data_IF_266935017152
#
_entry.id   IF_266935017152
#
_cell.length_a   1.000
_cell.length_b   1.000
_cell.length_c   1.000
_cell.angle_alpha   90.00
_cell.angle_beta   90.00
_cell.angle_gamma   90.00
#
_symmetry.space_group_name_H-M   'P 1'
#
loop_
_entity.id
_entity.type
_entity.pdbx_description
1 polymer ?
#
# COMPACT_ATOMS: atom_id res chain seq x y z
N UNK A 1 -11.50 12.75 12.95
CA UNK A 1 -11.97 11.92 12.73
C UNK A 1 -11.46 11.70 10.74
N UNK A 2 -10.84 11.23 10.82
CA UNK A 2 -10.39 11.01 9.63
C UNK A 2 -11.81 9.67 8.68
N UNK A 3 -12.25 10.55 7.89
CA UNK A 3 -13.40 10.10 6.77
C UNK A 3 -12.74 8.99 6.32
N UNK A 4 -13.10 7.63 6.19
CA UNK A 4 -12.52 6.10 5.52
C UNK A 4 -12.38 6.40 4.09
N UNK A 5 -11.84 7.15 3.38
CA UNK A 5 -11.39 7.59 1.50
C UNK A 5 -10.45 6.03 2.00
N UNK A 6 -11.22 4.65 1.64
CA UNK A 6 -10.13 3.92 1.22
C UNK A 6 -9.24 4.60 -0.06
N UNK A 7 -7.91 4.66 0.61
CA UNK A 7 -7.03 4.48 0.00
C UNK A 7 -5.89 3.85 -1.33
N UNK A 8 -6.68 2.36 -1.37
CA UNK A 8 -6.44 1.70 -2.81
C UNK A 8 -7.57 2.45 -3.63
N UNK A 9 -8.64 3.31 -4.11
CA UNK A 9 -9.60 4.27 -4.93
C UNK A 9 -8.49 5.70 -5.39
N UNK A 10 -7.75 5.68 -4.60
CA UNK A 10 -6.79 7.00 -5.17
C UNK A 10 -4.83 6.44 -5.20
N UNK A 11 -4.69 5.13 -5.83
CA UNK A 11 -3.38 5.14 -5.75
C UNK A 11 -3.47 3.96 -6.42
N UNK A 12 -4.21 2.89 -6.92
CA UNK A 12 -4.01 1.65 -7.49
C UNK A 12 -2.24 0.86 -7.59
N UNK A 13 -1.53 1.18 -6.56
CA UNK A 13 -0.20 0.71 -7.08
C UNK A 13 -0.17 -0.75 -6.55
N UNK A 14 -0.89 -1.70 -5.98
CA UNK A 14 -0.70 -2.79 -5.63
C UNK A 14 -0.82 -3.42 -7.40
N UNK A 15 -2.16 -3.07 -7.84
CA UNK A 15 -2.07 -3.27 -9.26
C UNK A 15 -0.94 -3.13 -10.23
N UNK A 16 -0.67 -2.26 -10.13
CA UNK A 16 0.61 -2.13 -10.92
C UNK A 16 2.07 -2.47 -10.31
N UNK A 17 2.02 -3.02 -9.78
CA UNK A 17 2.77 -3.72 -8.68
C UNK A 17 3.62 -5.15 -8.56
N UNK A 18 2.50 -5.62 -8.75
CA UNK A 18 2.46 -7.04 -7.94
C UNK A 18 2.20 -8.17 -9.42
N UNK A 19 2.84 -9.30 -9.61
CA UNK A 19 2.16 -10.20 -9.94
C UNK A 19 0.98 -11.19 -9.45
N UNK A 20 0.02 -10.91 -9.87
CA UNK A 20 -1.46 -11.25 -9.19
C UNK A 20 -1.64 -12.72 -9.77
N UNK A 21 -1.08 -14.15 -8.82
CA UNK A 21 -1.56 -15.06 -9.77
C UNK A 21 -1.92 -15.77 -8.56
N UNK A 22 -3.43 -16.88 -9.17
CA UNK A 22 -4.19 -17.62 -8.10
C UNK A 22 -4.49 -18.97 -9.14
N UNK A 23 -5.23 -19.94 -8.10
CA UNK A 23 -5.11 -20.91 -8.63
C UNK A 23 -6.24 -21.14 -10.01
N UNK A 24 -5.89 -21.89 -10.93
CA UNK A 24 -6.98 -21.58 -12.56
C UNK A 24 -8.26 -21.73 -11.69
N UNK A 25 -8.63 -22.77 -11.09
CA UNK A 25 -10.07 -22.89 -10.31
C UNK A 25 -11.10 -21.49 -10.26
N UNK A 26 -10.03 -20.49 -9.33
CA UNK A 26 -11.06 -19.35 -8.98
C UNK A 26 -11.61 -18.57 -10.35
N UNK A 27 -11.27 -18.70 -11.92
CA UNK A 27 -11.47 -18.65 -13.27
C UNK A 27 -12.85 -18.81 -13.31
N UNK A 28 -13.80 -18.25 -13.87
CA UNK A 28 -15.30 -18.39 -14.10
C UNK A 28 -15.51 -20.07 -15.48
N UNK A 29 -14.26 -19.95 -16.04
CA UNK A 29 -14.40 -21.16 -16.93
C UNK A 29 -14.08 -23.04 -16.40
N UNK A 30 -13.82 -22.55 -14.64
CA UNK A 30 -13.86 -23.28 -13.89
C UNK A 30 -14.45 -23.19 -12.73
N UNK A 31 -15.18 -22.87 -12.38
CA UNK A 31 -16.55 -22.47 -11.12
C UNK A 31 -16.56 -21.63 -10.74
N UNK A 32 -15.11 -20.51 -10.37
CA UNK A 32 -15.10 -19.28 -9.73
C UNK A 32 -15.71 -18.62 -10.29
N UNK A 33 -15.69 -17.08 -10.13
CA UNK A 33 -15.61 -15.91 -9.92
C UNK A 33 -15.06 -14.57 -11.19
N UNK A 34 -13.44 -15.35 -11.47
CA UNK A 34 -12.77 -14.64 -11.96
C UNK A 34 -13.26 -14.31 -13.62
N UNK A 35 -13.25 -13.37 -14.36
CA UNK A 35 -12.95 -13.53 -15.96
C UNK A 35 -12.06 -13.58 -16.15
N UNK A 36 -11.99 -15.23 -17.19
CA UNK A 36 -11.39 -15.80 -17.97
C UNK A 36 -10.51 -14.62 -18.87
N UNK A 37 -11.17 -14.28 -19.52
CA UNK A 37 -10.65 -13.31 -20.37
C UNK A 37 -9.58 -12.31 -19.57
N UNK A 38 -9.40 -11.91 -18.93
CA UNK A 38 -8.79 -10.91 -18.02
C UNK A 38 -7.61 -11.47 -17.63
N UNK A 39 -7.36 -12.77 -17.78
CA UNK A 39 -6.55 -13.98 -16.91
C UNK A 39 -5.59 -14.53 -18.50
N UNK A 40 -4.27 -15.11 -17.74
CA UNK A 40 -3.78 -15.96 -18.51
C UNK A 40 -3.13 -17.14 -18.18
N UNK A 41 -2.96 -18.35 -18.50
CA UNK A 41 -2.43 -19.20 -17.95
C UNK A 41 -0.21 -19.00 -17.76
N UNK A 42 0.01 -19.52 -15.79
CA UNK A 42 0.89 -19.17 -16.11
C UNK A 42 1.51 -20.54 -15.70
N UNK A 43 0.75 -21.63 -15.00
CA UNK A 43 1.23 -23.10 -15.41
C UNK A 43 0.42 -24.20 -15.01
N UNK A 44 0.46 -24.88 -15.30
CA UNK A 44 -0.59 -26.10 -15.37
C UNK A 44 -1.50 -26.13 -14.41
N UNK A 45 -1.65 -25.41 -12.93
CA UNK A 45 -2.11 -25.22 -11.78
C UNK A 45 -2.40 -24.12 -11.60
N UNK A 46 -1.90 -22.95 -12.19
CA UNK A 46 -2.39 -21.14 -11.91
C UNK A 46 -2.15 -20.24 -13.36
N UNK A 47 -2.98 -19.51 -12.94
CA UNK A 47 -3.36 -18.43 -13.68
C UNK A 47 -2.74 -16.71 -12.98
N UNK A 48 -2.57 -16.19 -14.06
CA UNK A 48 -2.21 -14.68 -13.52
C UNK A 48 -3.44 -13.89 -14.29
N UNK A 49 -3.44 -12.88 -13.44
CA UNK A 49 -4.01 -11.65 -14.67
C UNK A 49 -2.93 -11.16 -15.41
N UNK A 50 -3.84 -10.46 -16.36
CA UNK A 50 -3.45 -10.29 -17.54
C UNK A 50 -2.41 -8.97 -17.55
N UNK A 51 -1.28 -8.71 -17.63
CA UNK A 51 -0.63 -7.56 -17.80
C UNK A 51 0.36 -7.55 -16.51
N UNK A 52 0.27 -8.65 -15.94
CA UNK A 52 0.77 -8.67 -13.94
C UNK A 52 2.26 -9.52 -14.39
N UNK A 53 2.60 -10.42 -15.21
CA UNK A 53 3.21 -11.17 -15.76
C UNK A 53 4.83 -10.20 -16.17
N UNK A 54 5.16 -9.06 -15.93
CA UNK A 54 5.84 -8.84 -16.37
C UNK A 54 7.05 -7.77 -16.14
N UNK A 55 8.20 -7.25 -16.19
CA UNK A 55 8.63 -6.43 -15.15
C UNK A 55 8.47 -5.19 -14.99
N UNK A 56 7.21 -4.91 -15.74
CA UNK A 56 6.60 -3.43 -15.32
C UNK A 56 5.04 -3.97 -14.77
N UNK A 57 4.30 -4.70 -14.10
CA UNK A 57 3.00 -5.07 -14.16
C UNK A 57 2.10 -4.15 -14.37
N UNK A 58 1.14 -4.13 -14.68
CA UNK A 58 0.01 -3.48 -14.79
C UNK A 58 -1.38 -4.23 -14.98
N UNK A 59 -2.35 -4.47 -14.19
CA UNK A 59 -3.20 -5.24 -14.01
C UNK A 59 -4.07 -4.54 -15.77
N UNK A 60 -4.59 -5.68 -16.28
CA UNK A 60 -5.56 -5.00 -17.07
C UNK A 60 -7.22 -4.75 -16.68
N UNK A 61 -7.38 -5.36 -15.38
CA UNK A 61 -8.53 -4.57 -14.76
C UNK A 61 -8.52 -3.33 -13.90
N UNK A 62 -7.42 -2.69 -14.19
CA UNK A 62 -7.17 -1.40 -13.65
C UNK A 62 -7.54 -0.11 -14.17
N UNK A 63 -8.95 0.46 -13.57
CA UNK A 63 -9.01 1.84 -14.43
C UNK A 63 -8.35 2.90 -13.57
N UNK A 64 -7.98 4.18 -14.53
CA UNK A 64 -7.11 5.06 -14.15
C UNK A 64 -5.57 5.23 -13.92
N UNK A 65 -5.44 6.11 -12.96
CA UNK A 65 -3.76 6.66 -13.54
C UNK A 65 -3.45 6.22 -12.23
N UNK A 66 -1.89 5.88 -11.60
CA UNK A 66 -1.95 5.24 -10.67
C UNK A 66 -1.09 6.75 -9.83
N UNK A 67 -1.96 6.78 -8.96
CA UNK A 67 -1.85 8.25 -7.55
C UNK A 67 -2.94 8.88 -8.33
N UNK A 68 -4.05 8.52 -8.88
CA UNK A 68 -4.84 9.31 -9.20
C UNK A 68 -6.03 8.55 -8.44
N UNK A 69 -7.43 9.38 -9.28
CA UNK A 69 -8.73 8.29 -9.26
C UNK A 69 -8.23 6.85 -9.41
N UNK A 70 -8.88 5.95 -9.45
CA UNK A 70 -8.57 4.49 -10.12
C UNK A 70 -9.85 3.47 -9.58
N UNK A 71 -9.81 2.76 -9.76
CA UNK A 71 -11.55 1.59 -9.58
C UNK A 71 -10.93 0.14 -10.26
N UNK A 72 -11.15 -1.21 -9.94
CA UNK A 72 -10.90 -2.37 -10.47
C UNK A 72 -12.26 -2.62 -11.17
N UNK A 73 -11.92 -2.80 -12.44
CA UNK A 73 -13.34 -3.12 -13.20
C UNK A 73 -14.01 -4.37 -12.89
N UNK A 74 -13.19 -5.06 -11.96
CA UNK A 74 -13.77 -6.71 -11.34
C UNK A 74 -14.17 -6.86 -10.03
N UNK A 75 -14.19 -5.75 -9.67
CA UNK A 75 -13.95 -5.43 -7.86
C UNK A 75 -14.64 -7.13 -7.21
N UNK A 76 -16.13 -6.92 -7.55
CA UNK A 76 -16.67 -8.08 -7.15
C UNK A 76 -15.86 -9.47 -7.56
N UNK A 77 -15.31 -9.55 -8.21
CA UNK A 77 -14.78 -10.70 -9.17
C UNK A 77 -13.59 -10.82 -8.42
N UNK A 78 -12.87 -10.41 -7.80
CA UNK A 78 -11.35 -10.46 -7.57
C UNK A 78 -10.92 -11.26 -7.29
N UNK A 79 -9.71 -12.15 -8.02
CA UNK A 79 -9.01 -13.32 -7.55
C UNK A 79 -8.76 -13.37 -5.73
N UNK A 80 -8.15 -14.45 -5.39
CA UNK A 80 -8.33 -14.63 -3.86
C UNK A 80 -7.06 -13.81 -3.35
N UNK A 81 -6.01 -13.27 -3.97
CA UNK A 81 -4.95 -12.83 -3.82
C UNK A 81 -5.09 -11.04 -3.77
N UNK A 82 -5.96 -10.98 -4.21
CA UNK A 82 -6.67 -9.86 -4.47
C UNK A 82 -7.83 -8.97 -3.39
N UNK A 83 -7.95 -10.03 -2.84
CA UNK A 83 -9.42 -9.79 -1.23
C UNK A 83 -7.90 -9.81 -0.47
N UNK A 84 -7.61 -10.73 -0.43
CA UNK A 84 -6.87 -11.23 1.25
C UNK A 84 -5.87 -10.22 1.46
N UNK A 85 -5.38 -9.25 0.14
CA UNK A 85 -4.45 -7.96 0.42
C UNK A 85 -4.87 -7.13 1.27
N UNK A 86 -4.25 -7.01 2.17
CA UNK A 86 -4.39 -6.26 3.39
C UNK A 86 -3.88 -4.64 3.29
N UNK A 87 -4.45 -3.54 3.82
CA UNK A 87 -3.80 -1.96 3.36
C UNK A 87 -3.35 -2.05 4.64
N UNK A 88 -1.69 -1.28 4.34
CA UNK A 88 -0.56 -0.61 5.61
C UNK A 88 -1.68 0.51 6.15
N UNK A 89 -1.52 0.18 8.03
CA UNK A 89 -2.23 0.92 8.75
C UNK A 89 -3.61 0.29 9.18
N UNK A 90 -4.31 -0.71 7.93
CA UNK A 90 -5.35 -1.34 8.61
C UNK A 90 -5.12 -2.11 9.74
N UNK A 91 -6.27 -1.87 10.34
CA UNK A 91 -6.69 -2.52 12.24
C UNK A 91 -5.44 -1.93 13.01
N UNK A 92 -4.67 -1.14 12.40
CA UNK A 92 -3.27 -0.40 12.86
C UNK A 92 -1.77 -1.52 12.67
N UNK A 93 -2.21 -2.29 11.75
CA UNK A 93 -0.67 -3.31 11.15
C UNK A 93 -0.56 -2.59 10.08
N UNK A 94 1.13 -2.24 10.22
CA UNK A 94 1.77 -2.41 8.79
C UNK A 94 2.08 -3.54 7.89
N UNK A 95 1.57 -3.03 6.54
CA UNK A 95 1.95 -3.25 5.40
C UNK A 95 2.95 -3.37 4.36
N UNK A 96 4.14 -3.88 4.94
CA UNK A 96 5.03 -3.55 3.99
C UNK A 96 5.46 -3.46 2.82
N UNK A 97 4.31 -4.61 2.27
CA UNK A 97 4.09 -4.84 0.94
C UNK A 97 3.00 -4.09 0.16
N UNK A 98 2.21 -3.37 1.10
CA UNK A 98 1.63 -2.36 0.38
C UNK A 98 2.53 -0.55 0.21
N UNK A 99 3.42 -0.91 1.26
CA UNK A 99 4.25 0.88 1.51
C UNK A 99 5.10 0.29 0.27
N UNK A 100 5.58 -0.86 -0.06
CA UNK A 100 6.95 -0.83 -1.01
C UNK A 100 5.97 -0.73 -2.35
N UNK A 101 5.05 -0.91 -2.60
CA UNK A 101 4.17 -0.70 -3.85
C UNK A 101 4.07 0.35 -4.05
N UNK A 102 3.91 1.62 -2.85
CA UNK A 102 3.58 2.71 -3.06
C UNK A 102 4.49 3.75 -3.55
N UNK A 103 5.93 3.10 -2.84
CA UNK A 103 6.72 3.76 -2.69
C UNK A 103 7.37 3.89 -4.01
N UNK A 104 7.42 2.18 -5.15
CA UNK A 104 7.84 2.36 -6.41
C UNK A 104 7.14 3.47 -7.16
N UNK A 105 5.69 4.33 -6.82
CA UNK A 105 5.34 4.76 -7.83
C UNK A 105 5.32 6.44 -7.21
N UNK A 106 6.18 6.40 -5.88
CA UNK A 106 6.69 7.83 -5.48
C UNK A 106 5.22 8.32 -4.63
N UNK A 107 4.46 7.39 -4.22
CA UNK A 107 3.40 7.81 -3.27
C UNK A 107 4.27 7.49 -1.71
N UNK A 108 3.34 8.36 -1.00
CA UNK A 108 3.90 8.37 0.51
C UNK A 108 3.25 6.82 1.30
N UNK A 109 3.86 6.66 2.38
CA UNK A 109 3.83 5.09 3.01
C UNK A 109 2.12 5.99 3.30
N UNK A 110 1.26 4.93 3.84
CA UNK A 110 -0.06 5.15 4.27
C UNK A 110 0.17 5.08 5.92
N UNK A 111 0.87 4.36 6.47
CA UNK A 111 1.31 3.66 8.21
C UNK A 111 2.74 4.10 8.07
N UNK A 112 3.09 5.42 8.80
CA UNK A 112 4.37 5.63 8.98
C UNK A 112 4.38 5.18 10.59
N UNK A 113 5.30 4.60 10.94
CA UNK A 113 5.21 4.62 12.56
C UNK A 113 5.88 5.83 13.19
N UNK A 114 5.09 6.21 13.83
CA UNK A 114 4.65 7.83 14.35
C UNK A 114 6.16 7.22 15.55
N UNK A 115 7.12 8.65 14.74
CA UNK A 115 8.54 8.22 15.71
C UNK A 115 7.92 8.85 16.96
N UNK A 116 8.53 8.46 18.44
CA UNK A 116 8.40 8.54 19.60
C UNK A 116 8.49 9.80 19.44
N UNK A 117 7.38 10.61 20.11
CA UNK A 117 7.22 12.00 20.55
C UNK A 117 8.38 11.94 22.06
N UNK A 118 9.66 12.48 21.29
CA UNK A 118 10.59 12.83 22.47
C UNK A 118 10.26 14.28 23.41
N UNK A 119 9.33 14.35 24.52
CA UNK A 119 9.11 14.87 25.35
C UNK A 119 10.45 15.41 25.92
N UNK A 120 10.83 15.61 25.37
CA UNK A 120 12.33 16.69 25.56
C UNK A 120 12.24 17.67 27.06
N UNK A 121 12.40 16.94 27.81
CA UNK A 121 12.35 17.75 29.04
C UNK A 121 13.43 16.48 29.82
N UNK A 122 14.10 15.76 29.59
CA UNK A 122 15.33 15.20 30.17
C UNK A 122 16.20 16.41 30.89
N UNK A 123 15.55 17.32 32.27
CA UNK A 123 16.39 18.47 32.61
C UNK A 123 17.78 17.00 33.23
N UNK A 124 18.93 17.31 33.18
CA UNK A 124 20.01 16.66 33.77
C UNK A 124 20.06 17.02 35.15
N UNK A 125 20.08 16.44 36.12
CA UNK A 125 19.73 16.38 37.21
C UNK A 125 21.62 16.98 37.41
N UNK A 126 21.57 18.63 38.00
CA UNK A 126 23.32 19.10 38.16
C UNK A 126 23.80 20.05 37.05
N UNK A 127 23.08 20.45 35.95
CA UNK A 127 23.26 21.21 35.37
C UNK A 127 23.41 22.49 35.90
N UNK A 128 24.69 23.55 36.40
CA UNK A 128 24.24 25.02 36.64
C UNK A 128 23.90 25.73 35.80
N UNK A 129 23.06 26.63 36.55
CA UNK A 129 22.27 27.65 35.75
C UNK A 129 23.47 28.67 35.66
N UNK A 130 23.62 29.44 34.01
CA UNK A 130 23.99 30.26 33.87
C UNK A 130 23.29 31.76 34.33
N UNK A 131 24.30 32.42 35.45
CA UNK A 131 23.90 33.41 35.83
C UNK A 131 24.10 34.41 35.15
N UNK A 132 22.11 35.06 35.21
CA UNK A 132 21.41 36.07 34.61
C UNK A 132 21.85 37.15 34.62
N UNK A 133 23.25 37.61 34.68
CA UNK A 133 23.88 39.06 35.17
C UNK A 133 25.08 39.13 34.33
N UNK A 134 25.09 39.53 33.32
CA UNK A 134 26.10 40.45 32.40
C UNK A 134 25.42 41.86 32.40
N UNK A 135 25.96 42.31 33.17
CA UNK A 135 25.88 44.05 33.21
C UNK A 135 26.65 44.57 31.89
N UNK A 136 26.36 45.12 30.98
CA UNK A 136 27.19 45.96 30.11
C UNK A 136 28.04 46.60 30.82
N UNK A 137 29.01 47.36 30.33
CA UNK A 137 29.24 48.44 31.09
C UNK A 137 29.48 49.36 29.56
N UNK A 138 28.76 50.72 30.16
CA UNK A 138 29.34 51.98 29.41
C UNK A 138 28.72 52.16 27.80
#
# INVERSE_FOLDING_TARGET
>A
MSELSNPCVSCGACCAHFRVSFYWAEADDAGGLVPTELTEPLNLFMRNMRGTNSAAPRCVALQGDIGGCVSCGIYEQRPTPCREFTLSGEAGIHNEACDRARARYGLPALFAPSLPHITESYALPGAPELPEHVQSPG
#
